data_IF_206779308726
#
_entry.id   IF_206779308726
#
_cell.length_a   1.000
_cell.length_b   1.000
_cell.length_c   1.000
_cell.angle_alpha   90.00
_cell.angle_beta   90.00
_cell.angle_gamma   90.00
#
_symmetry.space_group_name_H-M   'P 1'
#
loop_
_entity.id
_entity.type
_entity.pdbx_description
1 polymer ?
#
# COMPACT_ATOMS: atom_id res chain seq x y z
N UNK A 1 -33.50 30.03 -8.31
CA UNK A 1 -32.44 30.36 -6.77
C UNK A 1 -31.24 29.35 -6.95
N UNK A 2 -30.97 28.60 -7.02
CA UNK A 2 -29.53 27.98 -7.53
C UNK A 2 -28.61 28.26 -8.67
N UNK A 3 -29.42 28.70 -9.34
CA UNK A 3 -28.95 29.43 -10.86
C UNK A 3 -28.02 31.09 -10.89
N UNK A 4 -28.48 31.71 -9.63
CA UNK A 4 -28.45 32.95 -9.81
C UNK A 4 -26.92 33.03 -8.80
N UNK A 5 -26.33 31.83 -8.54
CA UNK A 5 -25.72 31.67 -7.63
C UNK A 5 -24.25 31.94 -7.90
N UNK A 6 -23.45 32.58 -7.58
CA UNK A 6 -21.64 32.68 -7.99
C UNK A 6 -21.36 30.96 -8.36
N UNK A 7 -20.06 31.17 -9.26
CA UNK A 7 -19.48 29.43 -9.62
C UNK A 7 -18.96 29.42 -8.72
N UNK A 8 -18.01 29.74 -7.98
CA UNK A 8 -17.47 29.39 -6.42
C UNK A 8 -18.26 28.91 -5.55
N UNK A 9 -19.69 29.60 -5.65
CA UNK A 9 -20.55 28.98 -3.92
C UNK A 9 -21.18 27.50 -4.50
N UNK A 10 -21.08 27.39 -6.11
CA UNK A 10 -21.72 26.07 -6.58
C UNK A 10 -20.62 25.32 -6.89
N UNK A 11 -19.32 25.68 -6.99
CA UNK A 11 -18.56 24.51 -6.54
C UNK A 11 -17.88 24.19 -4.85
N UNK A 12 -18.05 25.17 -3.77
CA UNK A 12 -18.32 24.91 -2.39
C UNK A 12 -19.03 23.70 -1.94
N UNK A 13 -20.12 24.27 -2.78
CA UNK A 13 -21.68 23.52 -2.35
C UNK A 13 -21.25 21.86 -2.81
N UNK A 14 -20.97 21.63 -4.25
CA UNK A 14 -20.42 20.42 -4.99
C UNK A 14 -19.47 19.42 -4.04
N UNK A 15 -18.32 20.46 -3.39
CA UNK A 15 -17.48 20.03 -2.60
C UNK A 15 -17.88 19.07 -1.47
N UNK A 16 -18.70 19.75 -0.99
CA UNK A 16 -19.23 19.38 0.58
C UNK A 16 -20.04 18.27 0.49
N UNK A 17 -20.98 17.90 -0.91
CA UNK A 17 -21.32 16.46 -0.96
C UNK A 17 -20.84 15.73 -1.02
N UNK A 18 -20.57 14.49 0.03
CA UNK A 18 -20.47 13.20 0.76
C UNK A 18 -20.49 12.49 -0.42
N UNK A 19 -21.06 12.02 -0.90
CA UNK A 19 -21.51 11.26 -2.13
C UNK A 19 -21.62 11.19 -3.64
N UNK A 20 -20.79 10.20 -4.50
CA UNK A 20 -20.89 10.36 -6.05
C UNK A 20 -22.18 10.61 -6.44
N UNK A 21 -23.39 9.82 -5.94
CA UNK A 21 -24.96 10.25 -6.22
C UNK A 21 -25.43 11.41 -5.94
N UNK A 22 -24.80 12.24 -4.86
CA UNK A 22 -25.23 13.58 -4.32
C UNK A 22 -24.77 14.50 -5.58
N UNK A 23 -23.46 14.17 -5.79
CA UNK A 23 -22.39 15.10 -7.04
C UNK A 23 -23.09 15.28 -8.06
N UNK A 24 -23.20 13.80 -8.91
CA UNK A 24 -24.47 13.73 -9.88
C UNK A 24 -25.41 14.11 -10.09
N UNK A 25 -26.50 13.89 -8.93
CA UNK A 25 -27.72 14.57 -8.89
C UNK A 25 -27.78 16.14 -8.92
N UNK A 26 -26.54 17.14 -8.53
CA UNK A 26 -26.40 18.60 -8.79
C UNK A 26 -26.42 18.70 -10.09
N UNK A 27 -25.14 17.77 -10.43
CA UNK A 27 -25.05 17.90 -11.90
C UNK A 27 -26.10 18.06 -12.56
N UNK A 28 -26.90 17.17 -12.61
CA UNK A 28 -27.96 16.54 -13.20
C UNK A 28 -28.94 18.05 -13.55
N UNK A 29 -28.84 18.48 -12.71
CA UNK A 29 -29.89 19.47 -12.13
C UNK A 29 -30.15 20.42 -13.53
N UNK A 30 -29.13 21.12 -14.24
CA UNK A 30 -29.33 21.62 -15.32
C UNK A 30 -27.75 21.35 -16.35
N UNK A 31 -28.04 22.29 -17.91
CA UNK A 31 -27.37 21.62 -19.02
C UNK A 31 -25.47 22.51 -18.15
N UNK A 32 -26.27 23.74 -17.47
CA UNK A 32 -25.23 24.61 -17.04
C UNK A 32 -23.84 23.37 -16.08
N UNK A 33 -25.07 23.63 -14.88
CA UNK A 33 -24.27 22.78 -13.79
C UNK A 33 -23.37 21.18 -13.88
N UNK A 34 -24.20 20.74 -15.44
CA UNK A 34 -23.28 19.79 -15.97
C UNK A 34 -22.32 19.73 -16.60
N UNK A 35 -22.26 21.09 -17.34
CA UNK A 35 -21.28 21.36 -17.95
C UNK A 35 -19.74 22.16 -16.87
N UNK A 36 -20.23 22.73 -15.97
CA UNK A 36 -19.79 23.03 -15.17
C UNK A 36 -18.75 22.32 -14.08
N UNK A 37 -19.96 20.98 -13.13
CA UNK A 37 -19.76 20.30 -12.61
C UNK A 37 -18.97 19.07 -12.67
N UNK A 38 -19.29 18.35 -14.16
CA UNK A 38 -18.82 17.07 -14.57
C UNK A 38 -16.61 16.75 -14.64
N UNK A 39 -15.75 18.46 -15.06
CA UNK A 39 -14.56 18.41 -14.40
C UNK A 39 -14.26 17.73 -13.21
N UNK A 40 -15.07 18.25 -12.16
CA UNK A 40 -15.34 17.30 -10.47
C UNK A 40 -15.99 16.66 -10.25
N UNK A 41 -17.18 15.55 -10.86
CA UNK A 41 -17.70 14.59 -11.19
C UNK A 41 -16.48 13.61 -11.27
N UNK A 42 -15.74 13.48 -12.45
CA UNK A 42 -15.15 12.98 -13.32
C UNK A 42 -13.48 12.64 -12.99
N UNK A 43 -12.91 14.05 -11.53
CA UNK A 43 -11.90 13.69 -11.34
C UNK A 43 -11.48 12.66 -10.61
N UNK A 44 -12.52 11.94 -9.69
CA UNK A 44 -12.25 10.21 -9.09
C UNK A 44 -13.43 9.78 -10.21
N UNK A 45 -12.98 8.24 -10.28
CA UNK A 45 -13.67 7.55 -10.62
C UNK A 45 -13.60 6.17 -9.59
N UNK A 46 -14.45 5.93 -9.45
CA UNK A 46 -14.35 4.22 -9.06
C UNK A 46 -15.66 3.37 -9.45
N UNK A 47 -14.92 2.14 -9.95
CA UNK A 47 -15.10 1.21 -10.48
C UNK A 47 -15.64 -0.07 -9.63
N UNK A 48 -16.86 -0.33 -9.28
CA UNK A 48 -17.15 -1.65 -8.47
C UNK A 48 -16.61 -2.71 -8.90
N UNK A 49 -16.13 -3.20 -9.92
CA UNK A 49 -15.56 -4.27 -10.41
C UNK A 49 -14.55 -3.95 -11.38
N UNK A 50 -13.78 -4.61 -11.59
CA UNK A 50 -12.85 -4.61 -13.26
C UNK A 50 -13.88 -5.97 -14.04
N UNK A 51 -14.47 -5.54 -14.74
CA UNK A 51 -15.37 -6.21 -15.87
C UNK A 51 -15.41 -5.56 -17.08
N UNK A 52 -15.93 -6.19 -17.99
CA UNK A 52 -16.48 -5.17 -19.07
C UNK A 52 -17.99 -4.48 -18.99
N UNK A 53 -18.31 -4.76 -18.39
CA UNK A 53 -20.11 -3.85 -17.87
C UNK A 53 -19.78 -2.68 -17.65
N UNK A 54 -18.60 -2.50 -16.92
CA UNK A 54 -17.73 -0.83 -16.48
C UNK A 54 -16.80 -0.53 -17.16
N UNK A 55 -16.01 -1.32 -17.61
CA UNK A 55 -14.63 -1.24 -18.78
C UNK A 55 -15.28 -0.31 -20.10
N UNK A 56 -16.29 -1.04 -20.40
CA UNK A 56 -16.94 -0.86 -21.94
C UNK A 56 -17.16 0.62 -21.80
N UNK A 57 -18.20 0.76 -21.43
CA UNK A 57 -19.17 1.93 -21.05
C UNK A 57 -18.53 3.55 -20.95
N UNK A 58 -17.34 3.27 -19.98
CA UNK A 58 -16.83 4.48 -19.72
C UNK A 58 -15.89 4.30 -21.11
N UNK A 59 -14.67 3.71 -21.34
CA UNK A 59 -13.63 3.68 -22.20
C UNK A 59 -14.78 4.24 -23.36
N UNK A 60 -15.55 3.87 -24.20
CA UNK A 60 -16.61 4.11 -25.15
C UNK A 60 -16.96 5.71 -24.71
N UNK A 61 -17.51 6.07 -24.07
CA UNK A 61 -17.86 7.86 -23.58
C UNK A 61 -16.57 8.41 -23.71
N UNK A 62 -14.94 7.94 -22.90
CA UNK A 62 -13.81 8.87 -23.31
C UNK A 62 -13.09 8.66 -24.38
N UNK A 63 -13.46 7.72 -25.49
CA UNK A 63 -12.91 7.72 -26.77
C UNK A 63 -13.75 8.91 -27.74
N UNK A 64 -15.46 8.87 -26.95
CA UNK A 64 -16.52 10.08 -27.73
C UNK A 64 -16.50 11.31 -27.22
N UNK A 65 -15.57 11.50 -25.86
CA UNK A 65 -15.65 12.65 -25.22
C UNK A 65 -14.46 12.66 -24.65
N UNK A 66 -12.49 13.02 -25.23
CA UNK A 66 -11.68 12.79 -25.36
C UNK A 66 -11.32 14.26 -23.83
N UNK A 67 -12.00 15.38 -24.26
CA UNK A 67 -11.98 16.56 -23.06
C UNK A 67 -12.36 15.93 -21.74
N UNK A 68 -13.36 15.13 -21.61
CA UNK A 68 -13.84 14.67 -20.18
C UNK A 68 -12.85 13.49 -19.72
N UNK A 69 -11.79 12.76 -20.01
CA UNK A 69 -11.07 11.61 -19.93
C UNK A 69 -9.78 12.31 -19.33
N UNK A 70 -9.19 13.25 -19.31
CA UNK A 70 -8.50 14.52 -19.34
C UNK A 70 -8.77 15.14 -18.03
N UNK A 71 -9.52 15.11 -17.31
CA UNK A 71 -9.93 15.46 -16.12
C UNK A 71 -10.04 14.46 -15.05
N UNK A 72 -9.55 13.09 -15.15
CA UNK A 72 -9.40 11.91 -14.26
C UNK A 72 -8.20 12.13 -13.63
N UNK A 73 -8.39 12.01 -12.44
CA UNK A 73 -6.84 12.18 -11.62
C UNK A 73 -6.88 10.71 -10.43
N UNK A 74 -7.95 10.35 -10.10
CA UNK A 74 -7.78 8.62 -9.33
C UNK A 74 -8.67 8.19 -10.16
N UNK A 75 -8.52 6.85 -10.27
CA UNK A 75 -8.78 5.70 -11.03
C UNK A 75 -8.87 4.46 -9.57
N UNK A 76 -10.22 4.34 -9.48
CA UNK A 76 -10.44 3.12 -8.27
C UNK A 76 -11.03 2.11 -9.09
N UNK A 77 -10.36 0.88 -9.43
CA UNK A 77 -11.31 -0.88 -9.80
C UNK A 77 -11.02 -1.71 -8.81
N UNK A 78 -12.31 -1.99 -8.63
CA UNK A 78 -12.56 -2.83 -7.82
C UNK A 78 -12.42 -4.85 -8.45
N UNK A 79 -12.86 -5.04 -7.86
CA UNK A 79 -12.26 -6.93 -7.81
C UNK A 79 -12.78 -7.71 -9.38
N UNK A 80 -12.53 -8.31 -9.61
CA UNK A 80 -12.47 -9.00 -11.12
C UNK A 80 -13.68 -9.26 -11.15
N UNK A 81 -15.09 -9.09 -11.88
CA UNK A 81 -16.32 -9.50 -11.68
C UNK A 81 -16.53 -10.88 -12.53
N UNK A 82 -17.39 -11.66 -12.19
CA UNK A 82 -18.18 -12.46 -13.80
C UNK A 82 -18.26 -11.85 -15.19
N UNK A 83 -17.45 -12.11 -15.61
CA UNK A 83 -17.92 -11.47 -17.22
C UNK A 83 -19.48 -11.64 -18.03
N UNK A 84 -20.20 -10.20 -17.49
CA UNK A 84 -21.46 -10.37 -18.43
C UNK A 84 -21.60 -9.69 -19.78
N UNK A 85 -21.68 -10.36 -20.90
CA UNK A 85 -21.93 -10.28 -22.04
C UNK A 85 -22.11 -8.95 -22.06
N UNK A 86 -21.62 -7.80 -22.68
CA UNK A 86 -22.23 -6.44 -23.13
C UNK A 86 -22.14 -6.68 -24.85
N UNK A 87 -23.06 -6.23 -25.05
CA UNK A 87 -23.20 -6.25 -26.96
C UNK A 87 -22.34 -4.93 -27.16
N UNK A 88 -21.01 -5.14 -27.72
CA UNK A 88 -20.03 -3.86 -28.43
C UNK A 88 -20.00 -4.28 -29.23
N UNK A 89 -20.36 -3.54 -30.41
CA UNK A 89 -20.18 -3.36 -31.26
C UNK A 89 -19.37 -2.37 -31.66
N UNK A 90 -18.32 -2.56 -32.42
CA UNK A 90 -17.20 -1.76 -32.62
C UNK A 90 -17.69 -0.53 -33.45
N UNK A 91 -17.53 -0.21 -33.16
CA UNK A 91 -18.21 1.33 -34.07
C UNK A 91 -16.33 2.09 -34.58
N UNK A 92 -16.63 2.73 -35.83
CA UNK A 92 -15.90 3.33 -36.55
C UNK A 92 -14.67 3.84 -35.57
N UNK A 93 -15.22 4.83 -34.46
CA UNK A 93 -14.62 5.37 -33.37
C UNK A 93 -13.68 4.58 -32.67
N UNK A 94 -13.89 3.34 -32.32
CA UNK A 94 -12.86 2.48 -31.56
C UNK A 94 -11.84 1.92 -32.47
N UNK A 95 -12.04 1.37 -33.89
CA UNK A 95 -11.38 1.22 -35.18
C UNK A 95 -10.25 2.45 -34.98
N UNK A 96 -10.64 3.57 -35.25
CA UNK A 96 -9.37 5.03 -35.85
C UNK A 96 -8.62 4.99 -34.20
N UNK A 97 -9.17 4.60 -33.08
CA UNK A 97 -8.88 4.97 -31.86
C UNK A 97 -7.48 3.54 -31.76
N UNK A 98 -8.24 2.33 -32.18
CA UNK A 98 -6.72 1.36 -32.13
C UNK A 98 -5.83 1.47 -33.48
N UNK A 99 -6.26 2.40 -34.26
CA UNK A 99 -5.18 2.82 -35.36
C UNK A 99 -4.25 3.45 -34.65
N UNK A 100 -4.63 4.42 -33.51
CA UNK A 100 -3.79 5.29 -33.32
C UNK A 100 -2.82 4.52 -31.93
N UNK A 101 -3.01 3.67 -31.74
CA UNK A 101 -2.49 3.03 -30.48
C UNK A 101 -1.45 1.80 -31.34
N UNK A 102 -1.44 1.28 -32.68
CA UNK A 102 -0.98 -0.03 -32.93
C UNK A 102 -0.07 0.24 -33.76
N UNK A 103 1.03 -0.76 -33.24
CA UNK A 103 1.90 -0.28 -34.38
C UNK A 103 2.21 -1.40 -35.92
N UNK A 104 1.31 -2.21 -35.61
CA UNK A 104 0.93 -2.88 -36.93
C UNK A 104 -0.40 -3.17 -37.49
N UNK A 105 -0.51 -3.41 -38.76
CA UNK A 105 -2.12 -4.48 -38.60
C UNK A 105 -2.57 -5.56 -38.26
N UNK A 106 -1.31 -6.47 -38.05
CA UNK A 106 -1.69 -7.71 -37.13
C UNK A 106 -1.92 -7.66 -35.44
N UNK A 107 -1.35 -6.24 -35.09
CA UNK A 107 -1.50 -5.83 -33.37
C UNK A 107 -3.05 -5.12 -34.14
N UNK A 108 -3.32 -4.27 -34.65
CA UNK A 108 -4.59 -3.71 -34.68
C UNK A 108 -5.76 -4.70 -35.00
N UNK A 109 -5.68 -5.85 -35.68
CA UNK A 109 -6.44 -6.99 -36.15
C UNK A 109 -6.39 -7.75 -34.37
N UNK A 110 -5.23 -7.84 -33.72
CA UNK A 110 -5.52 -8.51 -32.54
C UNK A 110 -6.19 -7.61 -31.70
N UNK A 111 -5.77 -6.57 -31.37
CA UNK A 111 -6.89 -5.63 -30.57
C UNK A 111 -8.50 -5.46 -31.01
N UNK A 112 -8.58 -5.67 -32.07
CA UNK A 112 -10.18 -6.13 -32.43
C UNK A 112 -10.49 -6.91 -32.05
N UNK A 113 -10.40 -7.61 -32.92
CA UNK A 113 -10.87 -9.13 -31.93
C UNK A 113 -10.59 -9.53 -30.47
N UNK A 114 -9.76 -9.08 -29.75
CA UNK A 114 -9.60 -9.04 -28.37
C UNK A 114 -10.84 -8.30 -27.50
N UNK A 115 -11.41 -7.05 -28.34
CA UNK A 115 -12.67 -6.40 -28.23
C UNK A 115 -13.07 -6.56 -28.79
N UNK A 116 -13.80 -7.22 -29.77
CA UNK A 116 -14.71 -7.58 -29.93
C UNK A 116 -15.62 -8.74 -29.42
N UNK A 117 -14.44 -9.70 -29.02
CA UNK A 117 -14.77 -10.72 -28.15
C UNK A 117 -15.60 -10.52 -26.76
N UNK A 118 -15.15 -9.70 -26.11
CA UNK A 118 -15.82 -8.86 -24.81
C UNK A 118 -15.78 -9.32 -23.65
N UNK A 119 -14.29 -10.48 -23.84
CA UNK A 119 -14.34 -11.86 -23.01
C UNK A 119 -12.70 -11.36 -22.07
N UNK A 120 -11.86 -9.99 -22.82
CA UNK A 120 -11.13 -9.66 -22.14
C UNK A 120 -10.96 -8.30 -21.67
N UNK A 121 -11.12 -8.11 -20.17
CA UNK A 121 -10.56 -7.16 -19.62
C UNK A 121 -9.49 -6.21 -19.44
N UNK A 122 -8.46 -7.07 -19.70
CA UNK A 122 -7.62 -5.79 -19.73
C UNK A 122 -7.32 -5.36 -20.90
N UNK A 123 -7.57 -5.43 -22.31
CA UNK A 123 -7.45 -4.52 -23.56
C UNK A 123 -8.59 -3.44 -22.80
N UNK A 124 -9.48 -3.43 -22.69
CA UNK A 124 -10.57 -2.41 -22.22
C UNK A 124 -9.81 -1.65 -20.91
N UNK A 125 -9.00 -2.14 -19.97
CA UNK A 125 -7.98 -1.74 -18.89
C UNK A 125 -7.57 -0.89 -19.60
N UNK A 126 -6.46 -1.53 -20.68
CA UNK A 126 -5.14 -0.87 -21.09
C UNK A 126 -5.75 0.36 -22.05
N UNK A 127 -6.85 0.20 -22.62
CA UNK A 127 -7.41 1.10 -23.49
C UNK A 127 -7.86 2.68 -22.83
N UNK A 128 -8.20 1.91 -21.24
CA UNK A 128 -8.69 3.27 -20.52
C UNK A 128 -7.81 3.75 -19.95
N UNK A 129 -6.31 3.11 -19.46
CA UNK A 129 -5.69 3.92 -19.14
C UNK A 129 -4.38 5.20 -20.06
N UNK A 130 -4.46 4.43 -21.31
CA UNK A 130 -4.34 5.43 -22.55
C UNK A 130 -4.94 6.46 -22.47
N UNK A 131 -6.07 6.78 -22.45
CA UNK A 131 -6.89 7.68 -22.17
C UNK A 131 -7.04 8.34 -21.55
N UNK A 132 -6.33 8.58 -19.87
CA UNK A 132 -6.41 8.89 -18.85
C UNK A 132 -4.58 9.81 -18.83
N UNK A 133 -4.57 10.57 -19.39
CA UNK A 133 -2.99 11.49 -19.34
C UNK A 133 -2.59 11.83 -18.27
N UNK A 134 -3.94 12.01 -17.28
CA UNK A 134 -3.39 13.20 -16.00
C UNK A 134 -3.89 12.25 -14.94
N UNK A 135 -3.31 10.74 -14.70
CA UNK A 135 -3.96 10.25 -14.08
C UNK A 135 -2.57 10.41 -12.82
N UNK A 136 -3.01 10.50 -11.93
CA UNK A 136 -2.34 10.89 -10.43
C UNK A 136 -2.40 9.82 -9.30
N UNK A 137 -3.65 9.15 -9.61
CA UNK A 137 -4.12 7.89 -8.66
C UNK A 137 -4.22 6.69 -9.05
N UNK A 138 -3.85 5.61 -8.84
CA UNK A 138 -4.65 3.94 -9.45
C UNK A 138 -4.64 3.12 -8.91
N UNK A 139 -5.70 2.80 -8.11
CA UNK A 139 -5.77 1.14 -7.29
C UNK A 139 -6.43 0.38 -8.18
N UNK A 140 -5.63 -0.88 -8.20
CA UNK A 140 -6.48 -1.61 -9.01
C UNK A 140 -6.16 -3.20 -8.49
N UNK A 141 -7.05 -4.48 -8.87
CA UNK A 141 -6.67 -5.46 -9.03
C UNK A 141 -6.37 -6.24 -9.81
N UNK A 142 -5.03 -6.08 -9.67
CA UNK A 142 -4.39 -6.85 -10.91
C UNK A 142 -4.70 -8.60 -10.86
N UNK A 143 -5.11 -9.28 -11.99
CA UNK A 143 -5.15 -10.21 -12.19
C UNK A 143 -4.52 -11.09 -12.69
N UNK A 144 -3.43 -11.17 -11.92
CA UNK A 144 -2.09 -11.91 -12.10
C UNK A 144 -1.13 -11.79 -13.13
N UNK A 145 -0.91 -12.98 -14.12
CA UNK A 145 -0.41 -12.86 -15.05
C UNK A 145 -1.29 -12.53 -16.91
N UNK A 146 -2.80 -12.48 -16.17
CA UNK A 146 -3.53 -12.12 -17.34
C UNK A 146 -3.31 -10.50 -17.54
N UNK A 147 -2.53 -9.41 -17.33
CA UNK A 147 -2.48 -8.42 -17.93
C UNK A 147 -1.52 -7.45 -18.79
N UNK A 148 -0.89 -8.77 -19.09
CA UNK A 148 0.55 -8.38 -20.37
C UNK A 148 0.22 -7.56 -21.13
N UNK A 149 -1.28 -7.07 -22.12
CA UNK A 149 -1.59 -6.09 -22.77
C UNK A 149 -1.21 -4.72 -21.95
N UNK A 150 -1.36 -4.36 -20.47
CA UNK A 150 -0.79 -3.43 -19.24
C UNK A 150 0.36 -3.21 -19.46
N UNK A 151 1.19 -4.57 -19.30
CA UNK A 151 2.50 -4.19 -19.26
C UNK A 151 2.98 -3.82 -20.10
N UNK A 152 2.34 -4.07 -21.00
CA UNK A 152 2.93 -3.84 -22.87
C UNK A 152 2.79 -2.40 -22.79
N UNK A 153 1.42 -1.81 -22.36
CA UNK A 153 1.71 -0.21 -22.58
C UNK A 153 2.54 0.39 -21.73
N UNK A 154 2.56 -0.03 -20.43
CA UNK A 154 3.38 0.34 -19.55
C UNK A 154 4.62 0.33 -19.68
N UNK A 155 5.43 -0.84 -20.24
CA UNK A 155 6.44 -0.96 -21.04
C UNK A 155 6.87 0.25 -22.07
N UNK A 156 5.57 0.58 -23.08
CA UNK A 156 5.90 1.60 -24.37
C UNK A 156 6.05 3.09 -23.41
N UNK A 157 4.92 3.61 -22.43
CA UNK A 157 5.36 4.57 -22.18
C UNK A 157 6.75 4.60 -21.73
N UNK A 158 7.06 3.74 -20.34
CA UNK A 158 8.19 4.29 -19.88
C UNK A 158 9.22 4.38 -21.15
N UNK A 159 9.17 3.52 -22.27
CA UNK A 159 10.11 3.46 -23.42
C UNK A 159 10.28 4.54 -24.27
N UNK A 160 9.17 5.52 -23.92
CA UNK A 160 8.84 6.74 -24.93
C UNK A 160 8.20 6.15 -26.21
N UNK A 161 7.76 5.16 -26.54
CA UNK A 161 7.11 4.58 -27.45
C UNK A 161 6.12 4.89 -28.38
N UNK A 162 5.55 5.03 -29.25
CA UNK A 162 4.09 4.62 -30.20
C UNK A 162 3.37 4.05 -28.78
N UNK A 163 1.81 4.79 -28.92
CA UNK A 163 1.89 5.67 -28.72
C UNK A 163 2.32 7.10 -28.06
N UNK A 164 3.27 6.66 -26.85
CA UNK A 164 3.95 8.14 -26.35
C UNK A 164 5.19 8.27 -26.50
N UNK A 165 5.20 9.04 -28.37
CA UNK A 165 6.38 9.32 -28.87
C UNK A 165 6.44 10.85 -28.60
N UNK A 166 7.20 11.90 -28.06
CA UNK A 166 7.27 12.71 -28.11
C UNK A 166 6.35 14.13 -28.32
N UNK A 167 6.11 14.50 -26.95
CA UNK A 167 5.07 15.67 -26.26
C UNK A 167 3.80 14.56 -25.50
N UNK A 168 3.55 13.78 -25.50
CA UNK A 168 2.62 12.36 -25.47
C UNK A 168 3.18 11.47 -24.17
N UNK A 169 3.46 12.03 -22.81
CA UNK A 169 4.15 11.11 -22.16
C UNK A 169 2.53 10.45 -21.30
N UNK A 170 2.71 9.44 -21.37
CA UNK A 170 1.72 8.70 -20.74
C UNK A 170 1.55 8.56 -19.23
N UNK A 171 0.34 8.40 -18.37
CA UNK A 171 1.06 8.71 -17.13
C UNK A 171 1.95 9.37 -16.29
N UNK A 172 2.49 10.59 -16.75
CA UNK A 172 3.41 11.60 -16.56
C UNK A 172 3.27 11.81 -15.02
N UNK A 173 1.50 12.22 -14.52
CA UNK A 173 1.03 12.70 -13.57
C UNK A 173 1.28 11.73 -12.40
N UNK A 174 1.04 10.71 -12.85
CA UNK A 174 0.87 9.66 -11.58
C UNK A 174 1.94 9.77 -10.66
N UNK A 175 1.47 9.37 -9.60
CA UNK A 175 1.69 9.65 -8.25
C UNK A 175 2.00 8.26 -7.57
N UNK A 176 0.64 8.33 -7.66
CA UNK A 176 0.10 6.52 -6.49
C UNK A 176 0.20 5.66 -7.14
N UNK A 177 0.32 4.41 -6.83
CA UNK A 177 -0.58 3.32 -7.73
C UNK A 177 -0.44 2.41 -6.41
N UNK A 178 -1.50 1.47 -5.91
CA UNK A 178 -1.98 0.69 -5.37
C UNK A 178 -2.36 -1.10 -6.09
N UNK A 179 -1.86 -1.83 -6.39
CA UNK A 179 -1.81 -3.11 -6.87
C UNK A 179 -2.19 -4.25 -5.94
N UNK A 180 -3.72 -4.72 -6.09
CA UNK A 180 -4.44 -5.54 -5.12
C UNK A 180 -4.30 -6.72 -5.83
N UNK A 181 -4.27 -8.48 -5.18
CA UNK A 181 -4.26 -9.70 -6.19
C UNK A 181 -5.67 -10.30 -5.50
N UNK A 182 -6.56 -10.79 -5.75
CA UNK A 182 -7.37 -11.77 -5.63
C UNK A 182 -7.02 -12.97 -5.25
N UNK A 183 -7.14 -13.75 -3.67
CA UNK A 183 -6.23 -14.68 -2.95
C UNK A 183 -6.36 -15.89 -4.00
N UNK A 184 -8.07 -16.12 -4.75
CA UNK A 184 -8.03 -16.93 -5.72
C UNK A 184 -7.27 -17.08 -6.66
N UNK A 185 -6.30 -16.19 -7.49
CA UNK A 185 -5.55 -16.11 -8.38
C UNK A 185 -4.55 -16.88 -8.75
N UNK A 186 -3.93 -17.47 -7.53
CA UNK A 186 -3.03 -18.19 -7.30
C UNK A 186 -1.76 -17.70 -6.92
N UNK A 187 -0.19 -18.18 -7.49
CA UNK A 187 0.90 -17.87 -6.56
C UNK A 187 1.49 -16.43 -7.12
N UNK A 188 0.88 -15.63 -6.78
CA UNK A 188 1.37 -14.07 -6.76
C UNK A 188 1.44 -13.83 -7.96
N UNK A 189 2.62 -12.41 -8.41
CA UNK A 189 3.14 -12.44 -9.42
C UNK A 189 4.35 -11.50 -9.23
N UNK A 190 5.58 -11.84 -9.92
CA UNK A 190 6.85 -11.17 -9.89
C UNK A 190 6.79 -9.62 -9.73
N UNK A 191 7.69 -9.61 -9.46
CA UNK A 191 8.71 -8.24 -8.74
C UNK A 191 8.93 -7.28 -10.32
N UNK A 192 9.51 -7.85 -11.09
CA UNK A 192 9.39 -7.52 -12.76
C UNK A 192 8.32 -6.78 -13.19
N UNK A 193 7.08 -6.93 -12.92
CA UNK A 193 5.78 -6.30 -13.05
C UNK A 193 5.41 -5.07 -12.46
N UNK A 194 6.12 -4.79 -11.42
CA UNK A 194 6.42 -3.47 -10.63
C UNK A 194 7.25 -2.09 -11.31
N UNK A 195 8.50 -2.73 -12.60
CA UNK A 195 9.03 -1.79 -13.01
C UNK A 195 8.55 -0.73 -14.01
N UNK A 196 7.82 -0.64 -14.65
CA UNK A 196 7.48 0.36 -15.21
C UNK A 196 7.44 1.85 -14.00
N UNK A 197 6.81 1.47 -13.14
CA UNK A 197 6.41 2.25 -12.04
C UNK A 197 7.82 3.37 -11.67
N UNK A 198 8.61 2.43 -11.55
CA UNK A 198 10.00 2.90 -11.25
C UNK A 198 10.29 4.03 -11.94
N UNK A 199 10.03 3.91 -13.40
CA UNK A 199 10.59 4.87 -14.11
C UNK A 199 9.82 6.04 -14.30
N UNK A 200 8.21 6.24 -14.16
CA UNK A 200 7.93 7.13 -13.96
C UNK A 200 8.18 8.16 -13.07
N UNK A 201 8.06 9.55 -14.08
CA UNK A 201 8.63 10.62 -13.10
C UNK A 201 8.15 11.28 -12.44
N UNK A 202 6.82 11.15 -12.16
CA UNK A 202 6.35 11.76 -11.02
C UNK A 202 5.85 10.88 -9.55
N UNK A 203 6.11 9.39 -9.62
CA UNK A 203 6.27 8.43 -8.87
C UNK A 203 6.16 8.59 -7.55
N UNK A 204 5.68 7.92 -6.22
CA UNK A 204 6.13 8.78 -5.10
C UNK A 204 5.67 7.41 -4.32
N UNK A 205 4.82 6.99 -4.90
CA UNK A 205 3.87 5.80 -3.87
C UNK A 205 3.43 4.82 -4.27
N UNK A 206 4.38 3.80 -3.85
CA UNK A 206 4.00 2.07 -4.73
C UNK A 206 3.35 1.38 -3.73
N UNK A 207 2.27 0.71 -3.63
CA UNK A 207 1.18 -0.28 -2.92
C UNK A 207 1.30 -1.91 -3.54
N UNK A 208 2.09 -2.69 -3.13
CA UNK A 208 1.76 -3.85 -3.95
C UNK A 208 1.48 -5.42 -2.70
N UNK A 209 0.43 -6.16 -3.14
CA UNK A 209 -0.06 -7.53 -2.76
C UNK A 209 0.42 -8.53 -3.43
N UNK A 210 1.03 -9.65 -2.80
CA UNK A 210 1.18 -10.72 -3.31
C UNK A 210 2.43 -10.78 -4.75
N UNK A 211 3.52 -10.08 -4.26
CA UNK A 211 4.83 -9.77 -4.98
C UNK A 211 5.49 -11.14 -4.77
N UNK A 212 6.37 -11.55 -5.85
CA UNK A 212 7.51 -12.92 -5.46
C UNK A 212 8.36 -11.77 -6.16
N UNK A 213 9.87 -11.80 -5.01
CA UNK A 213 10.73 -11.40 -5.22
C UNK A 213 11.97 -12.52 -6.04
N UNK A 214 13.22 -12.06 -5.99
CA UNK A 214 14.32 -12.89 -5.96
C UNK A 214 14.45 -13.64 -7.41
N UNK A 215 14.14 -12.99 -8.47
CA UNK A 215 14.10 -13.54 -9.74
C UNK A 215 14.69 -12.48 -10.49
N UNK A 216 15.39 -11.49 -10.04
CA UNK A 216 15.88 -10.11 -10.43
C UNK A 216 17.62 -10.04 -10.21
N UNK A 217 18.40 -10.19 -11.65
CA UNK A 217 19.67 -10.00 -11.21
C UNK A 217 19.68 -8.55 -10.94
N UNK A 218 21.18 -7.89 -10.61
CA UNK A 218 21.56 -6.50 -10.25
C UNK A 218 21.48 -5.61 -11.61
N UNK A 219 22.05 -6.57 -12.81
CA UNK A 219 22.28 -5.80 -14.26
C UNK A 219 21.19 -5.55 -14.82
N UNK A 220 19.74 -5.58 -14.56
CA UNK A 220 18.26 -5.58 -15.17
C UNK A 220 17.44 -5.11 -13.77
N UNK A 221 18.56 -4.23 -13.15
CA UNK A 221 17.53 -2.95 -12.28
C UNK A 221 17.69 -1.75 -12.93
N UNK A 222 16.57 -1.11 -12.49
CA UNK A 222 16.81 0.20 -13.47
C UNK A 222 17.97 0.98 -12.67
N UNK A 223 18.56 2.17 -13.40
CA UNK A 223 18.92 2.71 -12.54
C UNK A 223 19.08 3.61 -11.71
N UNK A 224 19.52 4.18 -10.57
CA UNK A 224 19.16 4.64 -9.18
C UNK A 224 18.53 6.00 -9.13
N UNK A 225 17.21 6.08 -10.22
CA UNK A 225 16.61 7.53 -10.46
C UNK A 225 15.19 7.12 -9.99
N UNK A 226 14.75 6.17 -9.33
CA UNK A 226 13.20 6.01 -9.07
C UNK A 226 12.97 7.85 -7.85
N UNK A 227 11.63 7.81 -7.92
CA UNK A 227 11.33 9.12 -7.53
C UNK A 227 10.33 8.74 -6.11
N UNK A 228 10.22 7.66 -6.11
CA UNK A 228 9.63 6.81 -5.18
C UNK A 228 10.31 6.84 -3.83
N UNK A 229 9.06 7.21 -3.01
CA UNK A 229 9.80 7.67 -1.41
C UNK A 229 8.81 6.65 -0.51
N UNK A 230 8.10 5.78 -0.47
CA UNK A 230 7.26 5.04 -0.01
C UNK A 230 6.64 4.01 -0.79
N UNK A 231 7.13 2.54 -0.01
CA UNK A 231 6.88 1.36 -1.17
C UNK A 231 5.89 0.37 0.21
N UNK A 232 5.36 -0.17 -0.04
CA UNK A 232 4.59 -1.00 0.55
C UNK A 232 3.80 -2.53 0.26
N UNK A 233 4.43 -3.30 0.29
CA UNK A 233 4.78 -4.75 -0.13
C UNK A 233 4.00 -5.77 1.21
N UNK A 234 3.18 -6.41 0.96
CA UNK A 234 2.09 -6.98 1.57
C UNK A 234 1.55 -8.08 1.20
N UNK A 235 1.66 -9.18 2.22
CA UNK A 235 0.90 -10.35 1.90
C UNK A 235 2.22 -11.09 0.55
N UNK A 236 3.38 -10.76 0.79
CA UNK A 236 4.67 -10.88 -0.22
C UNK A 236 5.96 -12.20 0.24
N UNK A 237 6.26 -12.48 -0.93
CA UNK A 237 7.51 -13.59 -1.25
C UNK A 237 8.53 -12.98 -1.54
N UNK A 238 9.58 -12.72 -0.66
CA UNK A 238 10.41 -12.07 -0.80
C UNK A 238 12.21 -13.08 -0.39
N UNK A 239 12.25 -14.39 -1.45
CA UNK A 239 13.02 -15.20 -0.30
C UNK A 239 14.70 -14.61 -0.85
N UNK A 240 14.64 -14.07 -1.21
CA UNK A 240 16.58 -13.67 -1.34
C UNK A 240 16.49 -11.94 -0.61
N UNK A 241 15.88 -11.76 -0.13
CA UNK A 241 15.25 -10.02 0.64
C UNK A 241 14.70 -9.28 -0.74
N UNK A 242 14.94 -8.13 -0.33
CA UNK A 242 13.74 -7.14 -1.11
C UNK A 242 14.41 -5.96 -1.84
N UNK A 243 15.81 -6.65 -2.00
CA UNK A 243 17.34 -5.86 -3.19
C UNK A 243 16.31 -5.00 -4.23
N UNK A 244 15.54 -6.18 -4.88
CA UNK A 244 15.07 -5.58 -6.23
C UNK A 244 14.08 -4.71 -6.28
N UNK A 245 13.53 -4.22 -5.09
CA UNK A 245 12.57 -3.35 -5.05
C UNK A 245 12.91 -1.99 -4.26
N UNK A 246 13.99 -2.23 -3.55
CA UNK A 246 14.77 -0.93 -2.72
C UNK A 246 15.81 -0.22 -3.59
N UNK A 247 16.62 -1.70 -4.14
CA UNK A 247 17.75 -0.62 -4.73
C UNK A 247 17.61 0.73 -5.69
N UNK A 248 16.45 0.23 -6.76
CA UNK A 248 15.76 1.16 -7.46
C UNK A 248 15.69 2.68 -6.92
N UNK A 249 15.46 2.71 -5.60
CA UNK A 249 14.68 3.58 -5.02
C UNK A 249 15.56 4.66 -4.24
N UNK A 250 16.18 6.03 -5.04
CA UNK A 250 17.19 7.25 -4.58
C UNK A 250 16.77 7.22 -3.49
N UNK A 251 15.76 7.83 -2.97
CA UNK A 251 15.29 8.79 -1.41
C UNK A 251 13.71 7.82 -1.16
N UNK A 252 14.52 6.70 -0.73
CA UNK A 252 13.05 6.07 0.30
C UNK A 252 13.26 6.14 1.51
N UNK A 253 12.10 6.38 2.03
CA UNK A 253 11.95 7.08 3.34
C UNK A 253 11.19 6.75 3.93
N UNK A 254 9.99 5.64 3.36
CA UNK A 254 9.09 4.74 4.26
C UNK A 254 8.91 3.38 3.80
N UNK A 255 9.12 2.07 4.22
CA UNK A 255 9.32 0.94 3.76
C UNK A 255 8.47 -0.36 4.28
N UNK A 256 7.66 -0.68 3.38
CA UNK A 256 6.68 -1.67 4.55
C UNK A 256 6.04 -2.93 3.99
N UNK A 257 6.95 -4.03 4.72
CA UNK A 257 6.88 -5.46 4.23
C UNK A 257 6.02 -6.43 5.12
N UNK A 258 5.13 -7.22 4.82
CA UNK A 258 4.33 -8.00 5.54
C UNK A 258 4.79 -9.39 4.47
N UNK A 259 5.35 -10.22 5.26
CA UNK A 259 5.65 -12.02 4.65
C UNK A 259 4.61 -12.01 4.12
N UNK A 260 4.72 -13.22 2.95
CA UNK A 260 3.37 -14.67 3.18
C UNK A 260 4.20 -15.64 3.86
N UNK A 261 3.79 -16.56 4.64
CA UNK A 261 4.11 -17.40 5.56
C UNK A 261 4.43 -19.12 5.09
N UNK A 262 4.32 -19.04 3.57
CA UNK A 262 4.46 -20.06 2.79
C UNK A 262 6.28 -20.72 2.67
N UNK A 263 7.05 -19.92 2.69
CA UNK A 263 8.59 -19.61 2.32
C UNK A 263 9.39 -19.11 3.18
N UNK A 264 10.43 -19.82 3.44
CA UNK A 264 11.97 -18.90 4.45
C UNK A 264 11.75 -17.50 3.95
N UNK A 265 12.03 -16.49 4.97
CA UNK A 265 12.53 -14.89 4.95
C UNK A 265 13.89 -15.43 5.61
N UNK A 266 14.89 -15.02 4.41
CA UNK A 266 16.53 -14.53 5.01
C UNK A 266 16.83 -13.20 5.49
N UNK A 267 16.49 -12.58 6.70
CA UNK A 267 16.83 -12.01 7.57
C UNK A 267 18.04 -11.05 7.56
N UNK A 268 19.01 -11.53 6.65
CA UNK A 268 20.27 -11.26 6.58
C UNK A 268 20.55 -10.89 5.05
N UNK A 269 19.70 -10.82 4.17
CA UNK A 269 19.39 -10.61 2.81
C UNK A 269 18.86 -9.38 2.87
N UNK A 270 17.79 -9.62 3.65
CA UNK A 270 16.49 -9.19 3.63
C UNK A 270 17.32 -7.46 4.36
N UNK A 271 18.20 -7.32 5.68
CA UNK A 271 18.41 -6.22 5.88
C UNK A 271 19.86 -5.88 5.61
N UNK A 272 20.55 -6.91 4.58
CA UNK A 272 21.60 -5.59 3.88
C UNK A 272 20.68 -4.87 2.63
N UNK A 273 19.25 -5.63 2.25
CA UNK A 273 18.62 -4.68 1.19
C UNK A 273 18.62 -3.36 1.75
N UNK A 274 18.15 -3.00 3.41
CA UNK A 274 17.22 -2.05 3.51
C UNK A 274 18.76 -1.06 4.13
N UNK A 275 19.91 -1.70 4.03
CA UNK A 275 20.98 -1.11 4.39
C UNK A 275 21.57 -0.17 3.55
N UNK A 276 21.61 -0.39 2.10
CA UNK A 276 21.68 0.83 1.41
C UNK A 276 20.98 1.74 0.64
N UNK A 277 20.36 2.09 1.84
CA UNK A 277 19.03 2.70 1.88
C UNK A 277 18.90 3.51 3.44
N UNK A 278 19.89 3.09 4.21
CA UNK A 278 20.06 3.50 5.91
C UNK A 278 20.00 5.46 5.62
N UNK A 279 20.31 6.20 4.87
CA UNK A 279 20.38 7.36 4.82
C UNK A 279 19.28 7.94 4.86
N UNK A 280 18.53 7.45 4.19
CA UNK A 280 17.18 8.04 3.64
C UNK A 280 15.75 7.62 4.68
N UNK A 281 16.01 6.43 5.10
CA UNK A 281 15.14 5.73 5.99
C UNK A 281 14.53 6.22 6.89
N UNK A 282 13.14 6.33 6.78
CA UNK A 282 12.41 7.44 8.37
C UNK A 282 12.02 6.83 8.97
N UNK A 283 10.93 5.34 8.26
CA UNK A 283 10.05 4.59 8.78
C UNK A 283 10.79 3.06 7.81
N UNK A 284 10.53 2.23 9.12
CA UNK A 284 10.62 0.86 8.87
C UNK A 284 9.28 -0.43 9.16
N UNK A 285 8.68 -1.21 8.41
CA UNK A 285 7.85 -1.89 9.05
C UNK A 285 7.88 -3.54 8.31
N UNK A 286 8.26 -4.36 9.20
CA UNK A 286 8.96 -5.71 8.89
C UNK A 286 7.61 -6.48 9.73
N UNK A 287 6.58 -7.34 9.02
CA UNK A 287 6.01 -8.70 9.76
C UNK A 287 5.68 -9.53 8.93
N UNK A 288 4.63 -10.84 9.95
CA UNK A 288 4.15 -11.86 8.68
C UNK A 288 3.13 -11.13 8.66
N UNK A 289 2.40 -11.92 8.03
CA UNK A 289 1.12 -11.64 6.73
C UNK A 289 0.03 -12.88 8.05
N UNK A 290 -1.15 -11.95 8.75
CA UNK A 290 -1.13 -12.72 9.73
C UNK A 290 -2.08 -14.41 9.03
N UNK A 291 -2.35 -14.98 9.98
CA UNK A 291 -3.80 -16.45 10.10
C UNK A 291 -2.51 -17.61 9.81
N UNK A 292 -1.42 -17.73 9.30
CA UNK A 292 -0.95 -18.95 9.30
C UNK A 292 0.78 -19.10 10.27
N UNK A 293 0.61 -20.44 10.83
CA UNK A 293 1.74 -20.35 11.26
C UNK A 293 3.03 -20.20 11.21
N UNK A 294 3.74 -19.31 11.70
CA UNK A 294 5.56 -19.00 11.52
C UNK A 294 5.78 -20.13 10.72
N UNK A 295 5.99 -20.44 9.60
CA UNK A 295 7.05 -21.56 9.48
C UNK A 295 8.54 -21.35 10.05
N UNK A 296 9.50 -22.13 10.48
CA UNK A 296 10.72 -21.68 10.73
C UNK A 296 11.53 -20.62 10.47
N UNK A 297 11.78 -19.55 11.01
CA UNK A 297 12.53 -18.48 11.07
C UNK A 297 13.84 -18.98 11.34
N UNK A 298 14.44 -18.72 10.51
CA UNK A 298 16.11 -18.99 10.66
C UNK A 298 16.48 -18.15 11.92
N UNK A 299 17.30 -18.21 12.67
CA UNK A 299 17.36 -17.33 14.15
C UNK A 299 18.21 -16.30 14.08
N UNK A 300 18.45 -15.82 12.68
CA UNK A 300 19.02 -15.00 12.81
C UNK A 300 18.28 -13.21 12.80
N UNK A 301 18.95 -12.47 13.34
CA UNK A 301 18.84 -11.10 13.82
C UNK A 301 19.02 -10.55 12.63
N UNK A 302 18.02 -9.48 12.81
CA UNK A 302 18.03 -8.10 11.80
C UNK A 302 19.22 -7.54 11.99
N UNK A 303 19.91 -7.47 12.97
CA UNK A 303 21.22 -7.01 12.97
C UNK A 303 21.19 -5.51 13.15
N UNK A 304 22.28 -5.05 13.39
CA UNK A 304 22.39 -3.35 14.29
C UNK A 304 22.00 -2.27 12.95
N UNK A 305 21.06 -1.14 13.99
CA UNK A 305 19.88 -0.53 12.97
C UNK A 305 20.64 1.69 13.84
N UNK A 306 21.79 1.03 14.41
CA UNK A 306 22.38 2.23 15.00
C UNK A 306 22.94 3.43 14.24
N UNK A 307 23.25 2.58 12.85
CA UNK A 307 23.97 3.70 11.33
C UNK A 307 22.62 4.45 11.27
N UNK A 308 21.36 3.98 11.21
CA UNK A 308 20.26 4.69 10.13
C UNK A 308 19.87 6.30 11.00
N UNK A 309 20.87 6.91 10.34
CA UNK A 309 20.41 8.12 11.06
C UNK A 309 19.22 9.57 10.69
N UNK A 310 18.31 8.60 9.56
CA UNK A 310 17.05 9.38 9.95
C UNK A 310 15.76 8.73 9.73
N UNK A 311 16.07 7.50 10.41
CA UNK A 311 15.04 6.27 11.31
C UNK A 311 14.21 6.90 12.55
N UNK A 312 13.03 7.31 12.07
CA UNK A 312 11.82 7.87 13.25
C UNK A 312 11.25 6.64 13.61
N UNK A 313 10.66 5.57 12.99
CA UNK A 313 9.66 4.76 13.05
C UNK A 313 9.73 3.08 12.92
N UNK A 314 9.92 2.58 13.47
CA UNK A 314 10.56 1.07 13.57
C UNK A 314 9.28 -0.01 13.89
N UNK A 315 8.99 -0.56 13.40
CA UNK A 315 7.44 -1.40 13.41
C UNK A 315 8.63 -2.93 12.65
N UNK A 316 8.93 -4.11 13.88
CA UNK A 316 9.16 -5.42 13.36
C UNK A 316 8.42 -6.44 14.28
N UNK A 317 8.80 -7.49 13.76
CA UNK A 317 8.41 -8.83 15.16
C UNK A 317 9.05 -8.76 15.61
N UNK A 318 8.67 -9.62 16.90
CA UNK A 318 9.65 -9.96 17.89
C UNK A 318 10.43 -11.12 17.59
N UNK A 319 10.12 -11.76 16.76
CA UNK A 319 11.21 -12.95 16.27
C UNK A 319 12.66 -12.19 15.19
N UNK A 320 12.22 -11.17 14.61
CA UNK A 320 13.38 -10.50 13.78
C UNK A 320 13.68 -9.99 14.62
N UNK A 321 13.22 -8.96 15.96
CA UNK A 321 13.96 -7.94 16.88
C UNK A 321 14.64 -9.08 17.78
N UNK A 322 14.35 -9.85 18.27
CA UNK A 322 14.82 -10.41 19.70
C UNK A 322 15.59 -11.59 19.51
N UNK A 323 15.51 -12.56 17.99
CA UNK A 323 15.94 -13.48 18.24
C UNK A 323 16.18 -14.32 18.98
N UNK A 324 16.18 -15.36 19.33
CA UNK A 324 16.76 -16.98 20.34
C UNK A 324 17.15 -16.37 21.45
N UNK A 325 18.20 -15.12 21.90
CA UNK A 325 19.02 -14.86 22.54
C UNK A 325 19.02 -13.37 22.46
N UNK A 326 19.03 -12.26 23.00
CA UNK A 326 19.09 -11.04 23.09
C UNK A 326 20.86 -10.98 23.58
N UNK A 327 21.61 -11.52 22.36
CA UNK A 327 23.37 -11.15 22.72
C UNK A 327 23.70 -9.41 22.80
N UNK A 328 22.61 -8.81 22.26
CA UNK A 328 23.30 -7.06 22.12
C UNK A 328 21.95 -6.67 22.85
N UNK A 329 22.31 -5.43 24.02
CA UNK A 329 21.35 -4.67 23.97
C UNK A 329 20.40 -3.76 22.76
N UNK A 330 19.09 -3.93 23.19
CA UNK A 330 18.42 -2.92 22.14
C UNK A 330 18.77 -1.36 21.73
N UNK A 331 19.34 -1.04 23.11
CA UNK A 331 20.26 0.94 23.53
C UNK A 331 21.26 0.31 22.51
N UNK A 332 21.79 -0.70 22.05
CA UNK A 332 22.84 -0.99 20.79
C UNK A 332 22.92 -1.15 19.46
N UNK A 333 21.09 -0.73 19.55
CA UNK A 333 21.10 -1.72 18.01
C UNK A 333 20.15 -0.75 17.16
N UNK A 334 19.40 0.18 18.09
CA UNK A 334 18.67 1.29 17.54
C UNK A 334 19.22 2.43 17.90
N UNK A 335 18.70 3.33 16.21
CA UNK A 335 19.61 4.68 15.97
C UNK A 335 19.14 5.66 16.79
N UNK A 336 19.73 6.82 17.41
CA UNK A 336 19.27 7.75 18.95
C UNK A 336 18.68 8.45 18.08
N UNK A 337 17.92 8.26 16.85
CA UNK A 337 17.28 9.29 15.99
C UNK A 337 15.63 8.89 16.06
N UNK A 338 15.67 7.36 17.36
CA UNK A 338 13.84 6.71 16.51
C UNK A 338 13.35 8.15 17.51
N UNK A 339 11.60 7.95 17.31
CA UNK A 339 11.00 8.55 18.01
C UNK A 339 9.36 7.90 18.42
N UNK A 340 9.62 6.49 17.68
CA UNK A 340 8.91 5.33 17.46
C UNK A 340 9.17 3.95 17.42
N UNK A 341 8.81 3.18 18.95
CA UNK A 341 9.28 1.80 18.10
C UNK A 341 8.19 0.63 18.64
N UNK A 342 7.56 0.37 17.62
CA UNK A 342 6.47 -0.81 17.74
C UNK A 342 7.11 -2.50 17.57
N UNK A 343 6.90 -3.46 18.19
CA UNK A 343 6.92 -4.79 18.31
C UNK A 343 5.86 -5.63 18.46
N UNK A 344 5.69 -5.81 16.63
CA UNK A 344 4.49 -6.66 16.62
C UNK A 344 4.71 -7.92 16.82
N UNK A 345 3.37 -9.29 15.99
CA UNK A 345 3.41 -10.53 16.09
C UNK A 345 3.74 -11.22 17.56
N UNK A 346 3.87 -10.86 18.71
CA UNK A 346 4.25 -11.44 19.88
C UNK A 346 3.20 -12.06 20.17
N UNK A 347 3.55 -13.75 19.68
CA UNK A 347 2.63 -14.89 20.39
C UNK A 347 2.38 -15.13 21.73
N UNK A 348 2.04 -16.10 22.29
CA UNK A 348 1.56 -16.42 23.42
C UNK A 348 2.57 -16.89 24.55
N UNK A 349 3.88 -16.59 24.15
CA UNK A 349 4.85 -16.83 24.82
C UNK A 349 5.19 -16.11 26.14
N UNK A 350 4.42 -16.30 26.99
CA UNK A 350 4.98 -15.25 28.59
C UNK A 350 6.00 -15.33 28.88
N UNK A 351 7.20 -16.58 28.91
CA UNK A 351 8.52 -16.22 28.91
C UNK A 351 9.46 -15.44 28.29
N UNK A 352 9.02 -15.78 27.12
CA UNK A 352 9.67 -14.75 25.85
C UNK A 352 9.30 -12.93 25.87
N UNK A 353 7.83 -13.02 26.30
CA UNK A 353 7.58 -11.59 26.82
C UNK A 353 8.06 -10.90 27.96
N UNK A 354 8.45 -11.86 29.06
CA UNK A 354 8.84 -11.17 30.22
C UNK A 354 10.31 -10.82 29.67
N UNK A 355 11.16 -11.89 28.74
CA UNK A 355 12.45 -10.86 28.62
C UNK A 355 12.40 -9.64 27.60
N UNK A 356 11.37 -9.80 26.45
CA UNK A 356 11.13 -8.71 25.89
C UNK A 356 11.14 -6.97 27.33
N UNK A 357 10.17 -7.34 27.62
CA UNK A 357 9.72 -6.37 28.55
C UNK A 357 10.76 -5.75 29.30
N UNK A 358 11.43 -6.95 30.21
CA UNK A 358 12.69 -6.57 30.81
C UNK A 358 13.58 -5.44 29.94
N UNK A 359 13.77 -5.54 28.64
CA UNK A 359 15.16 -5.02 27.87
C UNK A 359 14.12 -3.68 27.21
N UNK A 360 13.11 -3.52 27.15
CA UNK A 360 12.05 -2.52 27.02
C UNK A 360 12.19 -1.60 28.08
N UNK A 361 12.12 -2.05 29.11
CA UNK A 361 12.59 -1.43 30.33
C UNK A 361 14.00 -0.52 30.76
N UNK A 362 14.97 -1.34 30.18
CA UNK A 362 15.92 -1.00 30.24
C UNK A 362 16.67 0.03 29.14
N UNK A 363 16.19 0.10 27.83
CA UNK A 363 16.22 0.94 26.67
C UNK A 363 15.06 2.09 27.07
N UNK A 364 13.97 2.35 27.83
CA UNK A 364 13.21 3.44 28.17
C UNK A 364 13.87 4.18 29.06
N UNK A 365 14.75 3.59 30.00
CA UNK A 365 15.42 4.39 31.11
C UNK A 365 16.53 4.66 30.71
N UNK A 366 17.18 4.23 29.80
CA UNK A 366 18.44 4.84 28.71
C UNK A 366 18.22 5.95 27.69
N UNK A 367 16.71 6.19 27.58
CA UNK A 367 16.05 7.30 26.70
C UNK A 367 15.82 8.33 27.50
N UNK A 368 16.01 8.45 28.66
CA UNK A 368 15.93 9.69 29.61
C UNK A 368 16.89 9.75 31.06
N UNK A 369 17.43 9.02 30.89
CA UNK A 369 18.37 9.00 32.50
C UNK A 369 19.42 10.37 32.29
N UNK A 370 19.68 10.73 33.41
CA UNK A 370 19.79 11.98 34.15
C UNK A 370 21.55 12.30 34.26
N UNK A 371 22.42 11.54 32.85
CA UNK A 371 24.04 11.56 33.49
C UNK A 371 24.63 11.83 32.57
N UNK A 372 24.76 13.13 31.80
CA UNK A 372 25.62 14.13 31.14
C UNK A 372 25.52 13.66 29.50
N UNK A 373 24.48 12.48 29.09
CA UNK A 373 24.58 12.26 27.84
C UNK A 373 22.87 11.68 27.64
N UNK A 374 22.10 11.80 26.77
CA UNK A 374 20.58 10.96 26.23
C UNK A 374 20.94 10.27 25.10
N UNK A 375 20.71 9.30 25.58
CA UNK A 375 20.68 8.13 23.88
C UNK A 375 20.18 8.17 23.04
N UNK A 376 18.37 8.36 23.36
CA UNK A 376 17.24 7.93 22.54
C UNK A 376 16.40 9.59 22.63
N UNK A 377 16.89 10.86 22.78
CA UNK A 377 16.07 12.22 22.77
C UNK A 377 14.94 12.45 22.49
N UNK A 378 14.53 11.52 21.11
CA UNK A 378 14.09 11.83 20.53
C UNK A 378 12.45 10.99 20.89
N UNK A 379 12.73 10.01 21.36
CA UNK A 379 11.84 8.75 21.52
C UNK A 379 10.34 9.20 22.22
N UNK A 380 8.87 8.73 21.93
CA UNK A 380 7.97 9.50 22.30
C UNK A 380 7.05 8.36 22.30
N UNK A 381 7.14 7.35 21.75
CA UNK A 381 6.02 6.45 21.32
C UNK A 381 6.50 4.90 21.49
N UNK A 382 5.86 3.64 22.18
CA UNK A 382 6.33 2.80 22.53
C UNK A 382 4.79 1.93 22.48
N UNK A 383 5.18 0.50 21.37
CA UNK A 383 4.04 -0.43 21.18
C UNK A 383 4.04 -1.77 21.04
N UNK A 384 3.39 -2.40 22.13
CA UNK A 384 2.95 -3.65 21.46
C UNK A 384 2.28 -4.54 21.19
N UNK A 385 2.40 -5.45 20.05
CA UNK A 385 1.04 -5.91 19.59
C UNK A 385 1.25 -7.67 19.30
N UNK A 386 0.15 -8.31 19.72
CA UNK A 386 0.31 -9.87 19.93
C UNK A 386 -1.22 -10.64 19.90
N UNK A 387 -1.36 -11.54 20.01
CA UNK A 387 -2.07 -12.56 20.34
C UNK A 387 -2.65 -12.60 21.95
N UNK A 388 -3.25 -11.30 22.44
CA UNK A 388 -3.98 -11.38 23.80
C UNK A 388 -5.23 -10.89 23.73
N UNK A 389 -5.77 -11.66 23.09
CA UNK A 389 -7.82 -12.04 23.25
C UNK A 389 -7.65 -13.02 24.33
N UNK A 390 -8.60 -12.50 25.41
CA UNK A 390 -8.83 -13.29 26.40
C UNK A 390 -9.89 -14.56 25.77
N UNK A 391 -9.33 -15.37 25.66
CA UNK A 391 -10.19 -16.71 24.87
C UNK A 391 -11.58 -17.10 25.87
N UNK A 392 -11.76 -16.43 27.27
CA UNK A 392 -12.41 -17.07 28.11
C UNK A 392 -13.97 -15.48 28.21
N UNK A 393 -13.68 -14.80 27.19
CA UNK A 393 -14.67 -14.26 27.23
C UNK A 393 -16.09 -14.57 25.91
N UNK A 394 -17.39 -14.67 26.40
CA UNK A 394 -18.77 -14.58 25.84
C UNK A 394 -18.48 -13.34 24.56
N UNK A 395 -19.74 -13.61 23.75
CA UNK A 395 -19.50 -13.14 22.52
C UNK A 395 -19.99 -11.58 23.29
N UNK A 396 -21.00 -11.53 23.79
CA UNK A 396 -21.84 -10.28 24.45
C UNK A 396 -20.55 -9.57 25.27
N UNK A 397 -19.74 -10.11 26.19
CA UNK A 397 -18.65 -9.55 26.54
C UNK A 397 -17.46 -8.79 25.68
N UNK A 398 -17.33 -9.32 24.77
CA UNK A 398 -16.08 -8.75 23.88
C UNK A 398 -16.99 -7.67 22.96
N UNK A 399 -18.58 -7.85 22.52
CA UNK A 399 -19.15 -6.44 21.39
C UNK A 399 -18.91 -5.22 22.43
N UNK A 400 -19.22 -5.54 24.17
CA UNK A 400 -19.48 -4.26 25.01
C UNK A 400 -17.58 -4.23 24.90
N UNK A 401 -16.73 -4.97 25.33
CA UNK A 401 -15.07 -4.33 25.52
C UNK A 401 -14.85 -3.93 24.29
N UNK A 402 -15.24 -4.53 23.46
CA UNK A 402 -14.94 -3.01 21.99
C UNK A 402 -15.13 -1.84 21.90
N UNK A 403 -16.45 -0.90 22.45
CA UNK A 403 -16.58 -0.12 22.16
C UNK A 403 -15.99 0.75 23.28
N UNK A 404 -14.98 0.45 23.98
CA UNK A 404 -13.89 1.06 25.04
C UNK A 404 -12.34 0.79 24.66
N UNK A 405 -12.29 0.28 23.56
CA UNK A 405 -10.69 -0.43 23.50
C UNK A 405 -10.46 1.04 22.39
N UNK A 406 -8.60 1.75 22.81
CA UNK A 406 -7.80 0.49 23.63
C UNK A 406 -7.55 0.83 25.29
N UNK A 407 -8.58 1.34 25.57
CA UNK A 407 -8.31 1.63 27.13
C UNK A 407 -8.30 0.19 27.73
N UNK A 408 -7.64 -0.36 29.31
CA UNK A 408 -7.69 -0.91 29.53
C UNK A 408 -8.63 -1.72 29.75
N UNK A 409 -9.43 -2.96 29.22
CA UNK A 409 -10.47 -3.69 28.63
C UNK A 409 -10.33 -5.10 29.27
N UNK A 410 -11.33 -5.82 29.65
CA UNK A 410 -11.13 -7.41 30.01
C UNK A 410 -10.56 -8.33 28.45
N UNK A 411 -11.12 -7.25 27.61
CA UNK A 411 -10.54 -8.05 25.82
C UNK A 411 -9.46 -8.41 25.77
N UNK A 412 -8.45 -8.07 27.06
CA UNK A 412 -6.43 -8.78 26.73
C UNK A 412 -7.02 -9.62 28.27
N UNK A 413 -6.01 -10.41 27.68
CA UNK A 413 -5.59 -11.56 28.82
C UNK A 413 -4.84 -11.07 30.22
N UNK A 414 -5.57 -11.38 31.38
CA UNK A 414 -4.84 -10.38 32.75
C UNK A 414 -3.24 -10.49 32.90
N UNK A 415 -2.35 -11.23 31.64
CA UNK A 415 -1.12 -11.70 32.48
C UNK A 415 -0.39 -10.87 31.73
N UNK A 416 -0.62 -9.94 30.65
CA UNK A 416 -0.37 -9.08 29.26
C UNK A 416 -0.08 -7.79 30.19
N UNK A 417 -1.24 -7.21 31.16
CA UNK A 417 -0.96 -6.28 31.89
C UNK A 417 -0.17 -6.37 32.80
N UNK A 418 -0.10 -7.46 34.06
CA UNK A 418 0.39 -8.07 34.81
C UNK A 418 2.32 -7.66 34.39
N UNK A 419 2.10 -8.19 33.44
CA UNK A 419 3.88 -8.08 32.83
C UNK A 419 4.40 -6.87 31.92
N UNK A 420 3.55 -6.01 31.82
CA UNK A 420 3.82 -4.65 31.01
C UNK A 420 3.54 -3.77 32.29
N UNK A 421 3.06 -4.18 33.01
CA UNK A 421 3.03 -2.85 34.34
C UNK A 421 3.90 -1.79 35.12
N UNK A 422 5.26 -2.60 35.21
CA UNK A 422 6.80 -1.79 34.97
C UNK A 422 6.85 -0.74 33.86
N UNK A 423 7.30 -1.63 33.14
CA UNK A 423 7.00 -0.78 31.65
C UNK A 423 6.52 0.57 31.37
N UNK A 424 4.46 0.45 31.90
CA UNK A 424 4.36 1.31 31.89
C UNK A 424 4.43 2.91 32.58
N UNK A 425 4.49 2.08 33.98
CA UNK A 425 5.35 3.43 34.91
C UNK A 425 6.36 3.57 34.42
N UNK A 426 7.57 3.31 34.17
CA UNK A 426 8.65 3.58 33.48
C UNK A 426 8.44 4.64 32.11
N UNK A 427 7.43 3.89 31.42
CA UNK A 427 6.74 4.98 30.31
C UNK A 427 6.65 6.29 30.74
N UNK A 428 5.42 6.09 31.74
CA UNK A 428 4.67 7.44 31.93
C UNK A 428 6.00 8.15 32.91
N UNK A 429 6.99 7.77 33.27
CA UNK A 429 7.68 8.45 34.19
C UNK A 429 8.79 9.48 33.25
N UNK A 430 9.19 8.82 31.99
CA UNK A 430 9.93 9.29 31.22
C UNK A 430 8.84 9.72 29.87
N UNK A 431 8.06 10.36 30.01
CA UNK A 431 7.07 10.87 28.94
C UNK A 431 7.33 10.09 27.79
N UNK A 432 6.49 8.54 27.68
CA UNK A 432 6.84 8.32 26.84
C UNK A 432 5.47 7.35 26.55
N UNK A 433 4.52 7.31 25.58
CA UNK A 433 3.49 7.03 25.15
C UNK A 433 3.61 5.37 24.90
N UNK A 434 2.84 4.71 25.88
CA UNK A 434 3.22 3.14 26.10
C UNK A 434 1.29 2.54 25.56
N UNK A 435 1.33 2.07 24.41
CA UNK A 435 0.04 1.25 24.12
C UNK A 435 0.42 -0.38 23.74
N UNK A 436 -0.53 -0.91 24.66
CA UNK A 436 -0.77 -2.38 24.15
C UNK A 436 -1.90 -3.14 23.21
N UNK A 437 -1.81 -3.52 21.72
CA UNK A 437 -2.58 -3.49 21.23
C UNK A 437 -2.85 -5.05 21.29
N UNK A 438 -4.08 -5.74 20.63
CA UNK A 438 -3.84 -7.17 20.18
C UNK A 438 -4.35 -6.76 18.87
N UNK A 439 -3.62 -7.76 17.32
CA UNK A 439 -3.52 -8.00 16.45
C UNK A 439 -5.31 -8.41 15.51
N UNK A 440 -5.93 -8.84 16.49
CA UNK A 440 -6.94 -9.46 15.97
C UNK A 440 -8.56 -8.43 15.81
N UNK A 441 -8.38 -7.30 16.99
CA UNK A 441 -8.76 -6.88 17.59
C UNK A 441 -8.92 -5.37 16.77
N UNK A 442 -7.74 -5.29 16.33
CA UNK A 442 -7.52 -4.00 15.93
C UNK A 442 -7.82 -4.26 14.38
N UNK A 443 -7.84 -5.43 13.72
CA UNK A 443 -8.44 -5.52 12.48
C UNK A 443 -9.80 -5.28 12.68
N UNK A 444 -10.34 -5.98 13.43
CA UNK A 444 -12.15 -5.50 13.17
C UNK A 444 -12.44 -4.00 13.57
N UNK A 445 -11.43 -3.10 14.05
CA UNK A 445 -11.61 -1.58 13.71
C UNK A 445 -11.17 -1.14 12.47
N UNK A 446 -10.11 -2.09 11.83
CA UNK A 446 -9.88 -1.36 10.84
C UNK A 446 -10.32 -1.62 9.48
N UNK A 447 -10.90 -3.33 9.20
CA UNK A 447 -11.76 -3.46 7.93
C UNK A 447 -13.58 -2.60 7.73
N UNK A 448 -13.69 -2.07 9.13
CA UNK A 448 -14.85 -1.32 9.53
C UNK A 448 -14.89 0.07 9.11
N UNK A 449 -13.78 0.65 9.03
CA UNK A 449 -12.92 2.09 8.19
C UNK A 449 -12.58 1.60 6.78
N UNK A 450 -13.04 1.45 5.96
CA UNK A 450 -12.55 2.19 4.61
C UNK A 450 -11.99 3.51 4.86
N UNK A 451 -10.60 3.79 4.59
CA UNK A 451 -10.24 5.17 4.26
C UNK A 451 -10.66 5.86 5.22
N UNK A 452 -10.30 7.05 6.29
CA UNK A 452 -10.54 8.55 6.08
C UNK A 452 -10.54 8.32 8.02
N UNK A 453 -9.29 8.81 8.20
CA UNK A 453 -8.95 10.05 9.27
C UNK A 453 -9.16 9.89 10.52
N UNK A 454 -8.80 10.85 11.76
CA UNK A 454 -7.50 11.04 11.41
C UNK A 454 -6.22 10.56 12.30
#
# INVERSE_FOLDING_TARGET
>A
MLLSLPLEIIFVIFDHLETYQQRLNLARLCRRFYKLLSPGLLSSIELPRCSPEYLIPLTLTFIKYRYLAKNVRCLTVGEPGPTRWVGCLVRKTLEDMIGEISHSESERAQWISQLEGNQNEEYWMALLLYLLPNLEELDCFWVGNRMHCVDLMLGAIVAGKMPFVDGRPGLSGLRQVQIKLIQSAGRGYTSRKLRPFYQLPSMKVLKAQMVIGGFVRADQLPEQSSPIEHLEIVQSCMPNGCHDLIAPCKNLKSFKYSHHDSSRLDIEAFSQSLGARKDTLEAISVDHFWGVSSGTIDNQSFGSLSDYAALKRLRLSMDILVSDRLRTPLVDILPPCLESLYIADTGRDKGKHKVLVAELCNFVKASHVRASYVVFPLFKQLGIEGTFQNPNLSSQERSEGLKIYPEPSSLLVSWIYEITKELRTICLENGVSFTVHDAQIERQYTEVLPDGTP
#
